data_IF_659805547360
#
_entry.id   IF_659805547360
#
_cell.length_a   1.000
_cell.length_b   1.000
_cell.length_c   1.000
_cell.angle_alpha   90.00
_cell.angle_beta   90.00
_cell.angle_gamma   90.00
#
_symmetry.space_group_name_H-M   'P 1'
#
loop_
_entity.id
_entity.type
_entity.pdbx_description
1 polymer ?
#
# COMPACT_ATOMS: atom_id res chain seq x y z
N UNK A 1 -1.37 -17.62 23.81
CA UNK A 1 -1.13 -19.18 23.17
C UNK A 1 -0.47 -19.50 21.75
N UNK A 2 0.64 -19.02 21.99
CA UNK A 2 1.71 -19.79 20.49
C UNK A 2 1.21 -21.00 20.02
N UNK A 3 0.66 -20.67 18.82
CA UNK A 3 0.60 -22.35 17.85
C UNK A 3 1.71 -22.81 18.10
N UNK A 4 1.69 -24.04 17.73
CA UNK A 4 2.66 -25.65 18.78
C UNK A 4 3.83 -25.27 18.26
N UNK A 5 5.09 -24.96 18.91
CA UNK A 5 6.35 -25.58 18.74
C UNK A 5 6.66 -26.63 18.49
N UNK A 6 5.78 -27.73 18.46
CA UNK A 6 6.06 -28.96 17.96
C UNK A 6 5.79 -29.10 16.66
N UNK A 7 4.70 -28.85 15.94
CA UNK A 7 4.17 -28.77 14.68
C UNK A 7 5.44 -28.69 13.32
N UNK A 8 6.93 -28.22 13.59
CA UNK A 8 8.36 -27.97 12.88
C UNK A 8 8.37 -29.14 11.80
N UNK A 9 7.77 -29.89 11.86
CA UNK A 9 8.26 -31.08 10.68
C UNK A 9 7.38 -31.10 9.58
N UNK A 10 7.87 -29.86 8.15
CA UNK A 10 7.55 -30.04 7.22
C UNK A 10 6.98 -28.51 6.66
N UNK A 11 6.68 -27.84 7.29
CA UNK A 11 6.45 -26.43 7.11
C UNK A 11 7.09 -25.66 5.93
N UNK A 12 6.36 -25.93 4.59
CA UNK A 12 6.66 -25.56 3.68
C UNK A 12 5.45 -24.48 3.05
N UNK A 13 5.82 -24.03 2.14
CA UNK A 13 4.98 -22.95 1.21
C UNK A 13 3.69 -23.53 0.78
N UNK A 14 2.49 -23.00 0.77
CA UNK A 14 1.04 -23.39 0.50
C UNK A 14 1.42 -24.42 -0.67
N UNK A 15 0.51 -26.00 -0.60
CA UNK A 15 0.75 -26.86 -1.69
C UNK A 15 -0.58 -27.07 -1.86
N UNK A 16 -1.85 -27.37 -1.09
CA UNK A 16 -3.08 -27.08 -1.42
C UNK A 16 -3.96 -26.57 -0.94
N UNK A 17 -5.33 -26.59 -1.97
CA UNK A 17 -6.31 -25.58 -1.15
C UNK A 17 -7.23 -25.98 -0.02
N UNK A 18 -7.26 -24.85 0.69
CA UNK A 18 -7.38 -24.82 1.86
C UNK A 18 -9.15 -23.92 2.07
N UNK A 19 -9.26 -24.37 0.97
CA UNK A 19 -11.10 -23.32 1.23
C UNK A 19 -11.06 -22.03 0.50
N UNK A 20 -12.19 -21.38 0.62
CA UNK A 20 -12.52 -20.02 0.14
C UNK A 20 -12.80 -19.14 1.62
N UNK A 21 -12.64 -17.44 1.55
CA UNK A 21 -13.12 -16.82 2.45
C UNK A 21 -14.59 -16.09 1.43
N UNK A 22 -15.97 -16.59 2.12
CA UNK A 22 -16.74 -16.11 1.11
C UNK A 22 -17.39 -14.69 1.63
N UNK A 23 -16.71 -13.56 0.76
CA UNK A 23 -17.57 -12.28 1.13
C UNK A 23 -18.75 -11.66 0.13
N UNK A 24 -19.44 -11.60 0.88
CA UNK A 24 -20.95 -10.83 0.18
C UNK A 24 -20.85 -10.23 -1.07
N UNK A 25 -19.68 -9.10 -1.21
CA UNK A 25 -19.40 -8.47 -2.40
C UNK A 25 -18.05 -9.21 -2.65
N UNK A 26 -18.03 -8.42 -3.78
CA UNK A 26 -16.42 -9.22 -5.17
C UNK A 26 -15.84 -8.67 -4.45
N UNK A 27 -14.74 -9.21 -4.02
CA UNK A 27 -13.40 -8.67 -3.78
C UNK A 27 -12.28 -7.74 -4.45
N UNK A 28 -11.71 -6.89 -4.48
CA UNK A 28 -10.89 -6.05 -5.54
C UNK A 28 -9.84 -6.10 -5.13
N UNK A 29 -9.05 -6.10 -3.75
CA UNK A 29 -7.82 -5.93 -3.46
C UNK A 29 -7.86 -6.60 -1.46
N UNK A 30 -6.48 -6.92 -1.12
CA UNK A 30 -6.54 -7.51 0.11
C UNK A 30 -5.43 -7.04 0.56
N UNK A 31 -4.76 -7.06 2.04
CA UNK A 31 -3.71 -6.65 2.46
C UNK A 31 -3.84 -7.38 4.62
N UNK A 32 -3.32 -8.17 4.33
CA UNK A 32 -2.66 -8.69 6.02
C UNK A 32 -2.74 -7.26 6.86
N UNK A 33 -2.74 -7.10 8.46
CA UNK A 33 -2.05 -6.91 9.05
C UNK A 33 -0.58 -7.58 9.26
N UNK A 34 0.38 -6.09 10.29
CA UNK A 34 1.53 -7.47 10.59
C UNK A 34 1.59 -8.28 10.99
N UNK A 35 0.72 -8.77 11.91
CA UNK A 35 0.50 -9.93 13.12
C UNK A 35 0.41 -11.17 12.06
N UNK A 36 -0.32 -10.87 11.08
CA UNK A 36 -1.17 -11.99 10.06
C UNK A 36 -2.39 -12.32 10.53
N UNK A 37 -3.15 -11.85 11.54
CA UNK A 37 -4.27 -12.06 12.59
C UNK A 37 -5.23 -11.80 12.03
N UNK A 38 -5.65 -10.32 11.14
CA UNK A 38 -6.88 -9.58 10.17
C UNK A 38 -5.98 -9.16 8.79
N UNK A 39 -6.89 -10.13 8.31
CA UNK A 39 -7.07 -9.51 6.75
C UNK A 39 -7.91 -8.63 6.39
N UNK A 40 -7.71 -7.43 5.64
CA UNK A 40 -8.41 -6.18 4.81
C UNK A 40 -9.08 -6.69 3.78
N UNK A 41 -9.94 -6.76 3.31
CA UNK A 41 -10.35 -6.95 2.11
C UNK A 41 -11.67 -5.71 1.17
N UNK A 42 -10.85 -5.19 1.01
CA UNK A 42 -11.52 -4.54 -0.13
C UNK A 42 -12.78 -4.67 -1.56
N UNK A 43 -13.96 -3.99 -1.45
CA UNK A 43 -14.57 -4.60 -2.17
C UNK A 43 -15.17 -3.52 -3.21
N UNK A 44 -15.51 -4.00 -4.68
CA UNK A 44 -16.54 -3.34 -5.10
C UNK A 44 -17.51 -2.27 -5.32
N UNK A 45 -18.00 -2.51 -3.81
CA UNK A 45 -19.37 -2.02 -3.34
C UNK A 45 -19.08 -0.94 -2.48
N UNK A 46 -17.77 -0.65 -2.52
CA UNK A 46 -16.89 0.64 -2.01
C UNK A 46 -16.72 -0.27 -0.07
N UNK A 47 -16.87 -0.95 0.26
CA UNK A 47 -16.88 -2.05 2.08
C UNK A 47 -15.42 -2.36 1.68
N UNK A 48 -14.95 -2.15 2.78
CA UNK A 48 -13.73 -2.85 3.47
C UNK A 48 -14.35 -4.04 4.88
N UNK A 49 -14.38 -5.09 4.09
CA UNK A 49 -14.22 -6.13 5.04
C UNK A 49 -13.30 -6.95 5.64
N UNK A 50 -13.08 -6.62 7.00
CA UNK A 50 -11.89 -7.02 7.94
C UNK A 50 -12.46 -8.42 8.68
N UNK A 51 -11.33 -9.75 8.12
CA UNK A 51 -11.34 -11.07 8.49
C UNK A 51 -10.52 -11.29 9.80
N UNK A 52 -10.92 -11.75 10.60
CA UNK A 52 -10.34 -12.15 11.64
C UNK A 52 -9.76 -14.05 10.67
N UNK A 53 -8.29 -14.07 10.54
CA UNK A 53 -8.04 -15.30 10.41
C UNK A 53 -7.68 -16.50 10.85
N UNK A 54 -7.26 -16.53 12.30
CA UNK A 54 -7.86 -17.66 13.02
C UNK A 54 -8.55 -18.16 13.13
N UNK A 55 -10.01 -17.23 13.17
CA UNK A 55 -11.22 -17.81 13.34
C UNK A 55 -12.15 -18.28 12.15
N UNK A 56 -11.32 -18.07 11.17
CA UNK A 56 -12.53 -17.38 9.30
C UNK A 56 -13.68 -16.48 9.76
N UNK A 57 -13.35 -15.82 10.47
CA UNK A 57 -14.66 -14.71 10.59
C UNK A 57 -14.71 -13.77 9.98
N UNK A 58 -15.64 -13.25 9.64
CA UNK A 58 -15.99 -11.67 9.70
C UNK A 58 -15.80 -10.92 10.84
N UNK A 59 -14.98 -10.15 11.29
CA UNK A 59 -14.62 -9.45 12.31
C UNK A 59 -14.94 -7.75 12.14
N UNK A 60 -15.21 -7.58 11.49
CA UNK A 60 -15.99 -6.36 11.24
C UNK A 60 -16.22 -6.01 9.53
N UNK A 61 -17.29 -5.13 9.40
CA UNK A 61 -17.47 -4.50 8.03
C UNK A 61 -17.81 -2.62 8.38
N UNK A 62 -16.85 -2.28 7.23
CA UNK A 62 -16.74 -0.80 7.28
C UNK A 62 -17.35 -0.26 5.92
N UNK A 63 -18.40 0.65 5.70
CA UNK A 63 -18.90 1.20 4.45
C UNK A 63 -17.75 2.54 4.29
N UNK A 64 -16.49 2.21 3.85
CA UNK A 64 -15.60 3.30 3.79
C UNK A 64 -16.00 4.22 2.41
N UNK A 65 -16.51 3.71 1.40
CA UNK A 65 -16.83 4.54 0.13
C UNK A 65 -18.45 4.19 -0.20
N UNK A 66 -18.34 5.16 -1.53
CA UNK A 66 -19.74 4.71 -2.47
C UNK A 66 -19.52 4.08 -3.71
N UNK A 67 -17.66 4.28 -4.06
CA UNK A 67 -17.18 3.74 -5.34
C UNK A 67 -16.02 2.88 -5.15
N UNK A 68 -15.76 1.56 -5.85
CA UNK A 68 -14.79 0.17 -5.17
C UNK A 68 -13.38 0.88 -4.63
N UNK A 69 -13.29 -0.11 -3.72
CA UNK A 69 -11.98 0.48 -2.86
C UNK A 69 -11.27 -0.19 -3.79
N UNK A 70 -9.55 0.56 -4.66
CA UNK A 70 -8.85 0.09 -5.29
C UNK A 70 -7.44 -0.80 -4.74
N UNK A 71 -7.30 0.50 -3.17
CA UNK A 71 -5.98 -0.04 -2.63
C UNK A 71 -6.29 0.22 -1.25
N UNK A 72 -5.18 -0.74 -0.24
CA UNK A 72 -5.64 -1.00 1.23
C UNK A 72 -4.52 -0.77 1.89
N UNK A 73 -4.23 -0.14 3.07
CA UNK A 73 -3.04 -1.11 3.57
C UNK A 73 -3.10 -0.49 5.50
N UNK A 74 -2.67 -1.15 6.05
CA UNK A 74 -2.41 -1.33 7.24
C UNK A 74 -1.77 -0.80 8.01
N UNK A 75 -2.16 0.57 9.23
CA UNK A 75 -0.63 0.88 10.07
C UNK A 75 -0.13 -0.18 10.48
N UNK A 76 0.98 0.31 11.04
CA UNK A 76 1.82 -0.32 11.60
C UNK A 76 1.80 -1.38 13.21
N UNK A 77 0.94 -0.16 13.96
CA UNK A 77 -0.30 -0.48 14.80
C UNK A 77 -1.15 -1.42 14.90
N UNK A 78 -1.27 -1.69 13.42
CA UNK A 78 -3.07 -2.28 13.17
C UNK A 78 -4.17 -1.57 13.77
N UNK A 79 -4.43 -0.37 14.31
CA UNK A 79 -5.35 0.28 14.61
C UNK A 79 -6.19 1.33 13.87
N UNK A 80 -5.43 1.69 12.67
CA UNK A 80 -5.24 2.96 11.34
C UNK A 80 -5.39 1.83 10.38
N UNK A 81 -6.62 1.73 9.20
CA UNK A 81 -6.37 1.33 7.90
C UNK A 81 -6.56 2.78 6.78
N UNK A 82 -5.41 2.73 5.89
CA UNK A 82 -5.53 3.50 4.55
C UNK A 82 -6.79 3.30 3.58
N UNK A 83 -7.50 3.61 2.81
CA UNK A 83 -8.38 2.61 1.62
C UNK A 83 -8.88 3.92 0.62
N UNK A 84 -8.06 3.67 -0.79
CA UNK A 84 -7.93 4.56 -2.04
C UNK A 84 -9.51 3.78 -2.76
N UNK A 85 -10.05 4.75 -3.28
CA UNK A 85 -11.17 4.61 -3.89
C UNK A 85 -11.18 5.00 -5.39
N UNK A 86 -12.09 4.92 -6.28
CA UNK A 86 -11.86 4.94 -7.85
C UNK A 86 -12.19 6.77 -8.17
N UNK A 87 -12.99 6.91 -6.71
CA UNK A 87 -13.52 8.23 -7.00
C UNK A 87 -12.42 9.27 -6.71
N UNK A 88 -11.03 8.62 -6.44
CA UNK A 88 -10.21 9.34 -6.23
C UNK A 88 -9.88 10.16 -4.76
N UNK A 89 -10.68 9.08 -4.25
CA UNK A 89 -10.30 9.73 -2.75
C UNK A 89 -9.63 8.47 -1.84
N UNK A 90 -8.96 9.50 -0.79
CA UNK A 90 -8.33 8.39 0.14
C UNK A 90 -8.58 8.67 1.43
N UNK A 91 -9.33 7.88 2.35
CA UNK A 91 -9.65 7.75 3.57
C UNK A 91 -8.93 7.06 4.86
N UNK A 92 -8.73 7.68 5.99
CA UNK A 92 -8.16 7.19 6.54
C UNK A 92 -9.41 6.71 7.82
N UNK A 93 -9.03 5.32 8.53
CA UNK A 93 -9.98 4.85 9.34
C UNK A 93 -9.57 4.51 10.56
N UNK A 94 -10.32 4.62 11.69
CA UNK A 94 -9.97 3.53 12.86
C UNK A 94 -10.79 2.75 12.65
N UNK A 95 -9.99 1.23 12.63
CA UNK A 95 -10.09 -0.12 12.80
C UNK A 95 -11.63 -0.31 13.73
N UNK A 96 -11.60 0.16 15.28
CA UNK A 96 -11.94 -0.35 16.40
C UNK A 96 -13.36 0.53 16.41
N UNK A 97 -13.17 1.75 16.09
CA UNK A 97 -14.83 2.01 16.08
C UNK A 97 -15.20 2.18 14.59
N UNK A 98 -14.82 2.27 13.63
CA UNK A 98 -14.95 2.24 12.17
C UNK A 98 -15.12 3.67 11.81
N UNK A 99 -14.98 5.13 12.69
CA UNK A 99 -14.81 6.10 12.22
C UNK A 99 -14.01 6.70 10.83
N UNK A 100 -14.47 7.23 9.91
CA UNK A 100 -13.35 8.54 9.63
C UNK A 100 -12.75 9.35 9.80
N UNK A 101 -11.36 9.25 10.05
CA UNK A 101 -10.44 10.11 10.98
C UNK A 101 -10.28 11.38 9.86
N UNK A 102 -9.43 11.36 8.69
CA UNK A 102 -8.99 11.96 7.58
C UNK A 102 -9.39 11.18 5.97
N UNK A 103 -10.06 12.58 5.50
CA UNK A 103 -10.67 12.37 4.24
C UNK A 103 -9.41 13.01 3.11
N UNK A 104 -9.35 13.05 2.31
CA UNK A 104 -8.41 13.58 1.29
C UNK A 104 -8.69 13.20 -0.31
N UNK A 105 -8.70 14.45 -0.94
CA UNK A 105 -9.71 14.17 -2.48
C UNK A 105 -8.22 14.62 -3.64
N UNK A 106 -8.09 13.73 -4.56
CA UNK A 106 -7.02 14.01 -5.24
C UNK A 106 -7.64 13.88 -6.69
N UNK A 107 -6.90 14.62 -7.71
CA UNK A 107 -7.23 15.21 -8.95
C UNK A 107 -7.15 13.98 -10.04
N UNK A 108 -6.48 12.79 -9.61
CA UNK A 108 -6.36 11.91 -10.33
C UNK A 108 -6.71 10.72 -9.64
N UNK A 109 -6.81 9.37 -10.00
CA UNK A 109 -6.86 8.30 -9.84
C UNK A 109 -5.74 7.79 -9.07
N UNK A 110 -6.11 6.89 -7.66
CA UNK A 110 -5.09 6.25 -7.13
C UNK A 110 -4.47 5.15 -7.11
N UNK A 111 -3.77 5.02 -7.88
CA UNK A 111 -2.76 3.34 -8.19
C UNK A 111 -2.59 2.85 -6.68
N UNK A 112 -1.98 3.26 -5.88
CA UNK A 112 -1.64 2.48 -4.79
C UNK A 112 -1.66 3.79 -3.53
N UNK A 113 -2.11 2.91 -2.33
CA UNK A 113 -1.49 3.82 -1.07
C UNK A 113 -0.42 2.72 -0.23
N UNK A 114 0.10 3.43 0.42
CA UNK A 114 0.89 2.49 1.72
C UNK A 114 1.35 3.03 2.96
N UNK A 115 1.23 3.04 4.09
CA UNK A 115 1.45 3.49 5.12
C UNK A 115 3.11 3.26 5.73
N UNK A 116 3.38 4.63 5.85
CA UNK A 116 5.54 4.11 6.31
C UNK A 116 5.12 3.31 7.38
N UNK A 117 6.21 2.50 6.70
CA UNK A 117 6.26 0.85 8.35
C UNK A 117 6.55 1.24 9.65
N UNK A 118 7.30 2.50 9.94
CA UNK A 118 7.83 2.95 10.85
C UNK A 118 7.34 4.31 11.38
N UNK A 119 7.46 5.19 10.63
CA UNK A 119 6.80 6.79 10.50
C UNK A 119 5.53 6.53 11.48
N UNK A 120 5.22 7.91 12.16
CA UNK A 120 4.37 8.37 12.31
C UNK A 120 2.96 8.80 12.10
N UNK A 121 2.48 7.95 11.21
CA UNK A 121 1.21 8.36 10.22
C UNK A 121 1.35 8.61 9.06
N UNK A 122 2.68 8.77 8.51
CA UNK A 122 2.68 9.33 6.97
C UNK A 122 2.12 7.98 6.31
N UNK A 123 1.66 8.21 4.95
CA UNK A 123 0.67 7.89 3.99
C UNK A 123 1.77 8.22 2.42
N UNK A 124 2.40 7.12 1.98
CA UNK A 124 2.40 7.26 0.68
C UNK A 124 1.52 6.99 -0.43
N UNK A 125 0.90 7.93 -1.00
CA UNK A 125 0.17 8.28 -2.34
C UNK A 125 0.34 8.18 -4.10
N UNK A 126 0.04 7.15 -4.36
CA UNK A 126 0.67 7.44 -6.11
C UNK A 126 -0.41 8.01 -6.69
N UNK A 127 -0.50 8.92 -7.89
CA UNK A 127 -1.64 8.90 -8.05
C UNK A 127 -1.58 8.52 -9.76
N UNK A 128 -1.84 8.30 -10.16
CA UNK A 128 -1.63 8.45 -11.73
C UNK A 128 -1.59 9.53 -12.66
N UNK A 129 -0.61 9.40 -13.31
CA UNK A 129 0.26 10.40 -14.24
C UNK A 129 0.49 11.96 -13.53
N UNK A 130 0.95 11.48 -12.07
CA UNK A 130 1.28 12.29 -10.92
C UNK A 130 2.14 12.30 -10.60
N UNK A 131 3.26 12.76 -10.02
CA UNK A 131 4.03 12.69 -8.89
C UNK A 131 3.31 12.05 -7.76
N UNK A 132 4.28 10.93 -7.50
CA UNK A 132 4.36 10.62 -5.30
C UNK A 132 3.95 11.07 -4.62
N UNK A 133 3.40 11.54 -3.73
CA UNK A 133 2.50 12.40 -2.84
C UNK A 133 2.52 11.56 -0.97
N UNK A 134 3.58 12.06 -0.64
CA UNK A 134 3.12 11.57 1.34
C UNK A 134 2.46 12.84 1.75
N UNK A 135 1.51 11.99 2.35
CA UNK A 135 0.59 12.75 3.32
C UNK A 135 0.97 12.67 5.02
N UNK A 136 1.46 13.24 5.67
CA UNK A 136 1.66 13.28 7.11
C UNK A 136 0.40 13.35 8.16
N UNK A 137 -0.24 13.06 8.67
CA UNK A 137 -1.68 13.32 9.04
C UNK A 137 -1.53 14.84 9.78
N UNK A 138 -0.92 15.13 10.73
CA UNK A 138 -0.68 16.14 11.17
C UNK A 138 -0.43 17.79 10.75
N UNK A 139 0.87 17.70 9.54
CA UNK A 139 1.74 18.13 8.69
C UNK A 139 1.49 18.51 7.68
N UNK A 140 0.41 18.08 6.78
CA UNK A 140 0.20 18.23 5.64
C UNK A 140 0.83 17.33 4.74
N UNK A 141 0.82 17.75 3.44
CA UNK A 141 1.49 16.65 2.17
C UNK A 141 2.71 17.12 1.33
N UNK A 142 3.49 16.67 0.90
CA UNK A 142 4.90 16.95 0.01
C UNK A 142 5.08 16.14 -1.17
N UNK A 143 4.83 16.79 -2.24
CA UNK A 143 5.11 15.87 -3.37
C UNK A 143 6.42 15.48 -3.48
N UNK A 144 6.76 14.27 -3.98
CA UNK A 144 7.76 13.88 -4.04
C UNK A 144 8.60 14.05 -5.30
N UNK A 145 10.59 14.46 -5.28
CA UNK A 145 11.23 14.94 -6.56
C UNK A 145 10.46 13.80 -7.98
N UNK A 146 10.63 13.73 -8.66
CA UNK A 146 10.27 13.50 -10.23
C UNK A 146 11.30 14.13 -11.41
N UNK A 147 12.20 13.16 -11.86
CA UNK A 147 12.85 13.81 -12.86
C UNK A 147 12.36 14.18 -14.00
N UNK A 148 12.91 15.25 -14.66
CA UNK A 148 12.52 15.50 -16.05
C UNK A 148 12.20 15.23 -17.09
N UNK A 149 11.75 13.71 -17.01
CA UNK A 149 11.82 13.27 -18.09
C UNK A 149 10.30 13.13 -19.15
N UNK A 150 9.54 13.52 -17.99
CA UNK A 150 7.69 14.11 -18.79
C UNK A 150 6.88 12.71 -18.25
N UNK A 151 7.50 11.55 -18.07
CA UNK A 151 7.04 10.31 -17.76
C UNK A 151 5.89 10.69 -16.34
N UNK A 152 5.17 10.80 -15.65
CA UNK A 152 4.41 11.16 -14.61
C UNK A 152 3.46 9.66 -14.51
N UNK A 153 3.66 8.75 -14.46
CA UNK A 153 3.30 7.63 -14.57
C UNK A 153 4.37 6.74 -13.31
N UNK A 154 4.77 6.88 -12.17
CA UNK A 154 5.18 6.91 -11.37
C UNK A 154 4.77 6.12 -9.87
N UNK A 155 5.92 5.00 -9.89
CA UNK A 155 4.60 4.26 -8.39
C UNK A 155 6.50 4.42 -7.62
N UNK A 156 5.56 4.53 -6.07
CA UNK A 156 6.50 4.64 -5.30
C UNK A 156 6.44 3.69 -4.36
N UNK A 157 7.12 3.19 -3.39
CA UNK A 157 7.25 2.31 -1.75
C UNK A 157 8.12 2.75 -0.76
N UNK A 158 7.87 2.57 0.15
CA UNK A 158 8.73 2.92 1.38
C UNK A 158 9.76 1.30 1.48
N UNK A 159 11.17 1.82 1.88
CA UNK A 159 11.86 0.57 2.15
C UNK A 159 11.02 -0.41 3.42
N UNK A 160 11.56 -1.33 3.90
CA UNK A 160 11.41 -2.08 5.43
C UNK A 160 11.39 -1.06 6.22
N UNK A 161 12.25 -0.29 6.58
CA UNK A 161 12.52 0.42 7.72
C UNK A 161 12.01 1.65 7.72
N UNK A 162 11.51 1.91 6.33
CA UNK A 162 10.74 3.38 6.04
C UNK A 162 12.08 4.80 6.25
N UNK A 163 13.06 4.25 5.74
CA UNK A 163 14.09 5.10 6.04
C UNK A 163 14.03 5.82 4.35
N UNK A 164 13.80 4.63 3.08
CA UNK A 164 14.61 5.84 1.99
C UNK A 164 12.68 4.91 1.19
N UNK A 165 12.41 6.37 0.36
CA UNK A 165 11.35 5.72 -0.75
C UNK A 165 11.93 5.44 -2.19
N UNK A 166 11.86 4.36 -2.93
CA UNK A 166 11.65 4.43 -3.95
C UNK A 166 11.08 4.58 -5.03
N UNK A 167 11.11 5.21 -5.78
CA UNK A 167 10.13 5.40 -7.34
C UNK A 167 10.61 5.09 -7.98
N UNK A 168 10.29 4.44 -9.30
CA UNK A 168 10.11 3.96 -10.79
C UNK A 168 9.08 4.26 -11.41
N UNK A 169 9.61 4.93 -12.78
CA UNK A 169 9.16 5.39 -13.87
C UNK A 169 9.00 4.38 -14.50
N UNK A 170 7.63 4.95 -15.53
CA UNK A 170 7.77 3.90 -16.77
C UNK A 170 9.04 3.35 -17.92
N UNK A 171 9.87 4.07 -17.75
CA UNK A 171 11.07 4.04 -18.63
C UNK A 171 12.50 3.17 -17.97
N UNK A 172 11.75 2.45 -16.65
CA UNK A 172 12.75 2.00 -15.39
C UNK A 172 13.96 2.72 -14.86
N UNK A 173 13.95 4.21 -14.97
CA UNK A 173 14.94 4.55 -14.06
C UNK A 173 13.72 4.48 -12.76
N UNK A 174 14.46 4.35 -11.67
CA UNK A 174 14.51 3.99 -9.74
C UNK A 174 15.23 5.16 -9.25
N UNK A 175 14.86 5.59 -8.64
CA UNK A 175 14.71 7.30 -7.97
C UNK A 175 14.98 6.69 -6.15
N UNK A 176 16.26 6.81 -5.57
CA UNK A 176 16.39 6.40 -4.20
C UNK A 176 16.01 7.74 -3.12
N UNK A 177 15.08 7.97 -2.72
CA UNK A 177 14.72 9.44 -1.87
C UNK A 177 15.23 9.10 -0.52
N UNK A 178 15.99 9.70 0.68
CA UNK A 178 15.74 9.92 1.75
C UNK A 178 14.57 10.04 2.12
N UNK A 179 13.70 9.46 3.27
CA UNK A 179 12.29 9.95 3.45
C UNK A 179 12.13 11.18 4.28
N UNK A 180 13.03 11.61 5.17
CA UNK A 180 13.19 12.42 6.24
C UNK A 180 13.12 14.22 5.46
N UNK A 181 13.69 13.94 4.59
CA UNK A 181 14.04 15.46 3.39
C UNK A 181 13.42 15.09 2.15
N UNK A 182 13.19 13.93 1.92
CA UNK A 182 12.72 14.00 -0.02
C UNK A 182 14.08 14.11 -1.19
N UNK A 183 15.48 14.47 -0.53
CA UNK A 183 16.44 13.99 -1.00
C UNK A 183 16.69 13.05 -2.13
N UNK A 184 16.88 13.27 -2.87
CA UNK A 184 17.75 12.22 -3.52
C UNK A 184 19.28 11.80 -3.12
N UNK A 185 19.08 10.19 -2.94
CA UNK A 185 20.51 9.91 -2.55
C UNK A 185 21.05 9.11 -3.68
N UNK A 186 20.05 8.50 -4.56
CA UNK A 186 20.66 7.28 -5.80
C UNK A 186 19.85 7.16 -6.89
N UNK A 187 20.14 7.04 -7.89
CA UNK A 187 19.60 6.83 -9.45
C UNK A 187 19.59 5.54 -9.52
N UNK A 188 19.32 4.48 -10.17
CA UNK A 188 19.66 3.39 -10.40
C UNK A 188 18.58 3.28 -12.00
N UNK A 189 19.61 3.62 -13.23
CA UNK A 189 18.72 3.53 -14.69
C UNK A 189 19.14 1.86 -14.70
N UNK A 190 17.88 1.19 -15.62
CA UNK A 190 18.62 0.19 -16.50
C UNK A 190 19.39 0.45 -17.29
N UNK A 191 20.76 0.20 -17.53
CA UNK A 191 21.66 -0.07 -18.84
C UNK A 191 20.04 -0.39 -20.40
N UNK A 192 20.13 0.50 -20.75
CA UNK A 192 19.43 0.77 -22.19
C UNK A 192 20.69 -0.40 -23.06
N UNK A 193 20.19 -1.22 -23.43
CA UNK A 193 20.80 -2.46 -24.12
C UNK A 193 21.90 -2.43 -25.62
N UNK A 194 22.55 -0.76 -25.50
CA UNK A 194 23.87 -0.82 -26.19
C UNK A 194 25.04 -0.95 -25.90
N UNK A 195 24.98 -1.55 -24.65
CA UNK A 195 26.57 -2.26 -24.42
C UNK A 195 26.92 -3.24 -24.83
N UNK A 196 26.51 -3.66 -26.34
CA UNK A 196 26.81 -4.66 -27.11
C UNK A 196 27.40 -3.77 -28.41
N UNK A 197 28.01 -2.70 -28.46
CA UNK A 197 29.00 -2.09 -29.47
C UNK A 197 30.23 -1.62 -29.43
N UNK A 198 31.03 -2.23 -27.67
CA UNK A 198 32.34 -1.73 -27.50
C UNK A 198 33.15 -3.02 -27.40
N UNK A 199 32.60 -3.98 -28.14
CA UNK A 199 34.33 -5.07 -28.68
C UNK A 199 33.68 -5.62 -30.01
N UNK A 200 34.08 -4.67 -30.91
CA UNK A 200 34.94 -5.14 -32.06
C UNK A 200 36.20 -3.31 -32.44
#
# INVERSE_FOLDING_TARGET
MNLELLESFGQNYPEEFDGTLDCISRAVTCTFNRKGTLLAVGCNDGRVVIWDFLTRGIAKIISAHVHPVCSVSWSRDGRRLVSACTDNTVTVWHVLSGECQHRYRFPSPILKVQFCPRGRGSILVCPLKHAPVVVTLDEGHRVLPVDDDGDLNIIATFDRRGRYIYTGNARGRVLVLQASDFKETRTICTPHLHLLRMMR
#
